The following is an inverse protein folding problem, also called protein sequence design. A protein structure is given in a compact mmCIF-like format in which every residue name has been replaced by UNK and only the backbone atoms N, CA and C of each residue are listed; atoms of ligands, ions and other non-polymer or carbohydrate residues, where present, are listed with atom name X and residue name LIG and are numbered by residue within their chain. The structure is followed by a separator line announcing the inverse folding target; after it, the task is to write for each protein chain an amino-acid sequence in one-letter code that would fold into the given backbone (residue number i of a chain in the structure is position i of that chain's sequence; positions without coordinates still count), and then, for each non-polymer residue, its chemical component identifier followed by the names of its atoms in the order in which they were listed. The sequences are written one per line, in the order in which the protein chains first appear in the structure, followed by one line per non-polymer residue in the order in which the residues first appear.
data_IF_322360590293
#
_entry.id   IF_322360590293
#
_cell.length_a   1.000
_cell.length_b   1.000
_cell.length_c   1.000
_cell.angle_alpha   90.00
_cell.angle_beta   90.00
_cell.angle_gamma   90.00
#
_symmetry.space_group_name_H-M   'P 1'
#
loop_
_entity.id
_entity.type
_entity.pdbx_description
1 polymer ?
#
# COMPACT_ATOMS: atom_id res chain seq x y z
N UNK A 1 -4.91 -6.68 -14.61
CA UNK A 1 -3.96 -7.56 -14.65
C UNK A 1 -2.51 -7.58 -15.12
N UNK A 2 -1.59 -8.01 -14.22
CA UNK A 2 -0.52 -7.74 -14.69
C UNK A 2 0.49 -8.89 -14.60
N UNK A 3 1.89 -8.71 -15.28
CA UNK A 3 2.33 -10.33 -15.59
C UNK A 3 3.44 -10.06 -14.01
N UNK A 4 4.04 -8.86 -13.51
CA UNK A 4 4.72 -8.68 -13.06
C UNK A 4 5.72 -8.59 -13.81
N UNK A 5 7.12 -8.52 -13.19
CA UNK A 5 8.50 -7.79 -13.52
C UNK A 5 9.07 -9.31 -13.95
N UNK A 6 10.14 -9.36 -14.99
CA UNK A 6 10.55 -10.61 -15.49
C UNK A 6 11.16 -11.43 -14.47
N UNK A 7 11.18 -12.67 -14.65
CA UNK A 7 12.53 -13.57 -13.42
C UNK A 7 13.95 -13.85 -13.99
N UNK A 8 14.28 -14.01 -12.85
CA UNK A 8 14.07 -14.31 -11.42
C UNK A 8 13.88 -12.90 -10.64
N UNK A 9 12.58 -13.00 -9.76
CA UNK A 9 12.22 -11.85 -9.16
C UNK A 9 11.51 -12.08 -7.94
N UNK A 10 12.42 -13.06 -7.03
CA UNK A 10 12.61 -13.58 -5.46
C UNK A 10 14.22 -14.45 -5.03
N UNK A 11 14.67 -13.49 -4.45
CA UNK A 11 16.02 -14.00 -4.12
C UNK A 11 15.84 -14.28 -2.66
N UNK A 12 16.29 -15.54 -2.12
CA UNK A 12 16.44 -15.66 -0.50
C UNK A 12 17.60 -15.37 -0.17
N UNK A 13 18.00 -14.77 0.74
CA UNK A 13 19.08 -14.11 1.46
C UNK A 13 19.35 -15.27 2.61
N UNK A 14 19.85 -16.28 2.41
CA UNK A 14 19.50 -17.31 3.86
C UNK A 14 20.15 -17.20 4.85
N UNK A 15 21.39 -16.42 5.01
CA UNK A 15 22.49 -15.93 5.83
C UNK A 15 21.93 -14.90 6.99
N UNK A 16 21.36 -14.19 5.89
CA UNK A 16 20.61 -12.89 6.91
C UNK A 16 19.46 -13.27 7.11
N UNK A 17 18.56 -14.43 7.22
CA UNK A 17 17.21 -14.66 7.02
C UNK A 17 16.22 -13.64 6.57
N UNK A 18 16.79 -13.09 5.18
CA UNK A 18 15.51 -11.81 4.72
C UNK A 18 15.83 -12.42 2.79
N UNK A 19 14.58 -11.63 2.26
CA UNK A 19 14.31 -11.95 0.94
C UNK A 19 14.32 -10.59 0.54
N UNK A 20 15.03 -10.85 -1.19
CA UNK A 20 14.78 -9.47 -1.73
C UNK A 20 14.04 -9.87 -2.40
N UNK A 21 12.49 -9.09 -3.06
CA UNK A 21 11.98 -9.25 -4.16
C UNK A 21 11.86 -7.96 -4.92
N UNK A 22 11.46 -8.57 -6.47
CA UNK A 22 11.23 -7.08 -7.80
C UNK A 22 10.17 -8.22 -8.35
N UNK A 23 9.25 -8.01 -7.73
CA UNK A 23 7.73 -8.88 -8.26
C UNK A 23 6.64 -7.60 -8.77
N UNK A 24 6.59 -6.52 -9.01
CA UNK A 24 5.67 -6.07 -9.99
C UNK A 24 4.57 -6.00 -10.11
N UNK A 25 4.25 -6.21 -8.74
CA UNK A 25 2.71 -6.66 -8.50
C UNK A 25 1.80 -7.40 -9.85
N UNK A 26 2.53 -9.10 -9.85
CA UNK A 26 1.76 -9.85 -10.53
C UNK A 26 0.71 -10.30 -10.05
N UNK A 27 -0.67 -10.33 -10.97
CA UNK A 27 -1.94 -10.25 -10.72
C UNK A 27 -2.93 -11.12 -11.72
N UNK A 28 -4.10 -11.18 -11.31
CA UNK A 28 -5.09 -11.50 -12.46
C UNK A 28 -5.97 -10.63 -12.37
N UNK A 29 -5.89 -9.76 -11.78
CA UNK A 29 -6.90 -8.20 -11.85
C UNK A 29 -7.98 -8.34 -10.71
N UNK A 30 -8.16 -7.31 -10.16
CA UNK A 30 -9.37 -6.57 -9.44
C UNK A 30 -10.55 -7.67 -9.66
N UNK A 31 -10.92 -7.71 -10.46
CA UNK A 31 -12.14 -8.55 -10.90
C UNK A 31 -12.05 -10.10 -10.92
N UNK A 32 -10.78 -10.55 -11.06
CA UNK A 32 -10.49 -11.89 -10.73
C UNK A 32 -10.45 -11.81 -9.19
N UNK A 33 -10.12 -11.27 -8.02
CA UNK A 33 -9.81 -11.18 -6.96
C UNK A 33 -11.12 -11.27 -6.14
N UNK A 34 -12.04 -10.13 -6.75
CA UNK A 34 -13.55 -10.20 -6.39
C UNK A 34 -14.34 -11.45 -6.53
N UNK A 35 -14.08 -12.21 -7.98
CA UNK A 35 -14.61 -13.41 -8.62
C UNK A 35 -14.47 -14.16 -7.06
N UNK A 36 -13.07 -14.10 -6.58
CA UNK A 36 -12.90 -15.18 -5.62
C UNK A 36 -13.28 -15.33 -4.34
N UNK A 37 -13.25 -14.10 -3.67
CA UNK A 37 -13.95 -13.48 -2.50
C UNK A 37 -15.51 -13.88 -2.83
N UNK A 38 -16.15 -13.61 -3.50
CA UNK A 38 -17.59 -13.78 -4.30
C UNK A 38 -17.71 -15.15 -3.75
N UNK A 39 -17.26 -16.00 -4.13
CA UNK A 39 -17.08 -17.30 -4.21
C UNK A 39 -16.81 -18.26 -3.19
N UNK A 40 -16.15 -17.46 -2.10
CA UNK A 40 -14.96 -17.88 -0.88
C UNK A 40 -16.23 -18.05 0.59
N UNK A 41 -16.43 -19.08 1.07
CA UNK A 41 -17.02 -19.50 2.18
C UNK A 41 -16.71 -18.73 3.56
N UNK A 42 -15.70 -18.18 3.78
CA UNK A 42 -14.50 -17.93 4.86
C UNK A 42 -15.57 -16.50 5.37
N UNK A 43 -15.73 -17.02 6.92
CA UNK A 43 -15.99 -15.69 7.64
C UNK A 43 -14.74 -14.85 8.09
N UNK A 44 -13.51 -15.24 7.58
CA UNK A 44 -12.36 -14.34 7.93
C UNK A 44 -12.94 -12.62 7.56
N UNK A 45 -12.67 -11.99 8.18
CA UNK A 45 -11.87 -10.38 7.81
C UNK A 45 -10.74 -10.56 6.54
N UNK A 46 -12.04 -10.10 5.19
CA UNK A 46 -11.21 -9.94 4.13
C UNK A 46 -11.01 -8.22 3.97
N UNK A 47 -8.88 -7.71 3.99
CA UNK A 47 -8.63 -6.72 3.26
C UNK A 47 -8.16 -6.98 1.63
N UNK A 48 -8.31 -5.95 1.27
CA UNK A 48 -8.13 -5.85 0.06
C UNK A 48 -7.04 -5.02 -0.32
N UNK A 49 -5.77 -5.57 -0.69
CA UNK A 49 -4.80 -4.50 -1.48
C UNK A 49 -4.78 -3.77 -2.87
N UNK A 50 -5.00 -2.32 -3.04
CA UNK A 50 -5.21 -1.70 -4.38
C UNK A 50 -3.51 -1.50 -4.60
N UNK A 51 -3.70 -0.90 -5.92
CA UNK A 51 -2.34 -0.15 -6.35
C UNK A 51 -2.34 0.40 -7.93
N UNK A 52 -1.33 1.04 -8.50
CA UNK A 52 -1.38 1.54 -9.24
C UNK A 52 -0.61 0.38 -10.62
N UNK A 53 -1.19 0.52 -11.87
CA UNK A 53 -1.04 -0.93 -12.84
C UNK A 53 0.70 0.07 -13.10
N UNK A 54 1.32 -0.86 -13.51
CA UNK A 54 3.20 -0.84 -14.12
C UNK A 54 2.80 0.51 -15.23
N UNK A 55 2.21 0.55 -16.20
CA UNK A 55 2.29 1.35 -17.54
C UNK A 55 0.88 1.98 -17.31
N UNK A 56 0.64 2.63 -16.15
CA UNK A 56 -0.73 3.82 -15.62
C UNK A 56 0.71 4.52 -15.52
N UNK A 57 0.53 5.62 -16.02
CA UNK A 57 1.89 7.18 -15.92
C UNK A 57 0.98 7.74 -14.63
N UNK A 58 1.44 8.62 -14.11
CA UNK A 58 1.69 9.05 -12.43
C UNK A 58 0.63 9.75 -12.22
N UNK A 59 0.56 10.65 -13.26
CA UNK A 59 -0.38 11.72 -13.55
C UNK A 59 -1.69 11.12 -13.56
N UNK A 60 -1.91 10.38 -13.72
CA UNK A 60 -3.38 8.94 -13.47
C UNK A 60 -3.61 8.18 -13.16
N UNK A 61 -2.67 7.97 -11.85
CA UNK A 61 -2.66 6.94 -11.36
C UNK A 61 -3.62 6.87 -10.00
N UNK A 62 -4.71 7.84 -9.46
CA UNK A 62 -5.53 8.04 -9.29
C UNK A 62 -6.77 7.09 -9.79
N UNK A 63 -6.98 6.92 -11.20
CA UNK A 63 -7.85 6.12 -11.61
C UNK A 63 -7.82 5.12 -11.41
N UNK A 64 -6.74 4.31 -11.54
CA UNK A 64 -6.34 2.89 -10.95
C UNK A 64 -7.23 2.86 -9.67
N UNK A 65 -6.58 3.47 -9.01
CA UNK A 65 -7.03 3.43 -7.27
C UNK A 65 -8.47 3.21 -7.15
N UNK A 66 -9.37 4.30 -7.86
CA UNK A 66 -10.84 4.56 -8.00
C UNK A 66 -11.61 3.17 -8.52
N UNK A 67 -10.92 2.68 -9.77
CA UNK A 67 -11.71 1.72 -10.44
C UNK A 67 -11.12 0.04 -9.49
N UNK A 68 -10.27 0.29 -9.07
CA UNK A 68 -10.01 -0.58 -8.24
C UNK A 68 -10.64 -0.53 -6.34
N UNK A 69 -10.64 0.65 -6.06
CA UNK A 69 -11.72 0.97 -4.91
C UNK A 69 -13.27 -0.01 -5.22
N UNK A 70 -13.59 0.60 -6.62
CA UNK A 70 -15.07 0.79 -6.99
C UNK A 70 -15.66 -0.76 -6.87
N UNK A 71 -14.30 -1.88 -7.43
CA UNK A 71 -14.69 -3.25 -7.11
C UNK A 71 -14.05 -3.86 -6.26
N UNK A 72 -13.02 -3.43 -5.57
CA UNK A 72 -13.44 -3.66 -3.85
C UNK A 72 -14.20 -3.88 -3.07
N UNK A 73 -14.71 -1.85 -2.90
CA UNK A 73 -15.44 -2.10 -2.18
C UNK A 73 -16.48 -3.19 -1.12
N UNK A 74 -17.56 -3.54 -2.23
CA UNK A 74 -18.66 -4.30 -1.87
C UNK A 74 -18.28 -5.47 -1.13
N UNK A 75 -17.55 -5.85 -1.54
CA UNK A 75 -16.44 -7.66 -1.39
C UNK A 75 -15.34 -7.21 -0.48
N UNK A 76 -14.95 -6.67 -0.09
CA UNK A 76 -14.19 -6.41 1.36
C UNK A 76 -14.68 -6.07 2.70
N UNK A 77 -13.26 -6.35 3.64
CA UNK A 77 -14.42 -5.60 5.39
C UNK A 77 -13.53 -4.50 5.01
N UNK A 78 -12.25 -4.02 5.01
CA UNK A 78 -11.34 -3.08 4.74
C UNK A 78 -10.78 -2.98 2.96
N UNK A 79 -10.00 -1.85 2.87
CA UNK A 79 -9.30 -1.47 1.78
C UNK A 79 -7.71 -0.88 2.00
N UNK A 80 -6.61 -2.22 1.40
CA UNK A 80 -5.51 -1.40 1.92
C UNK A 80 -5.23 -0.38 0.46
N UNK A 81 -4.51 0.44 0.96
CA UNK A 81 -4.34 1.65 -0.50
C UNK A 81 -2.57 1.04 -0.37
N UNK A 82 -2.05 0.24 -1.79
CA UNK A 82 -0.29 0.19 -1.35
C UNK A 82 0.10 1.34 -2.43
N UNK A 83 0.63 2.61 -2.16
CA UNK A 83 1.49 3.48 -2.97
C UNK A 83 2.94 3.73 -2.30
N UNK A 84 3.43 2.11 -1.76
CA UNK A 84 5.02 2.45 -1.10
C UNK A 84 5.32 1.13 -2.37
N UNK A 85 5.22 0.21 -2.99
CA UNK A 85 6.05 -0.83 -3.74
C UNK A 85 7.39 -0.02 -4.21
N UNK A 86 8.30 -0.69 -4.15
CA UNK A 86 9.26 -0.37 -4.81
C UNK A 86 9.93 -0.83 -6.31
N UNK A 87 8.89 -2.09 -6.90
CA UNK A 87 8.93 -2.70 -7.72
C UNK A 87 7.98 -1.94 -8.99
N UNK A 88 7.19 -1.01 -8.66
CA UNK A 88 6.49 -0.25 -9.48
C UNK A 88 7.15 0.83 -9.92
N UNK A 89 6.73 1.18 -11.05
CA UNK A 89 7.48 2.19 -11.60
C UNK A 89 6.95 3.62 -10.93
N UNK A 90 7.95 4.89 -10.34
CA UNK A 90 7.10 5.68 -10.03
C UNK A 90 6.12 5.95 -9.07
N UNK A 91 5.75 4.79 -8.37
CA UNK A 91 4.76 4.06 -7.54
C UNK A 91 4.70 4.99 -6.18
N UNK A 92 6.07 5.19 -5.77
CA UNK A 92 6.42 5.62 -4.58
C UNK A 92 6.67 7.23 -4.33
N UNK A 93 6.22 7.81 -5.53
CA UNK A 93 6.22 9.52 -5.58
C UNK A 93 4.62 9.68 -5.48
N UNK A 94 3.68 8.75 -5.41
CA UNK A 94 2.48 8.50 -4.25
C UNK A 94 2.31 9.57 -3.16
N UNK A 95 3.55 9.06 -2.30
CA UNK A 95 3.95 9.37 -0.96
C UNK A 95 4.56 10.74 -1.02
N UNK A 96 4.81 11.65 -2.28
CA UNK A 96 5.05 13.11 -2.25
C UNK A 96 3.63 13.92 -1.70
N UNK A 97 3.88 15.09 -1.59
CA UNK A 97 2.69 16.09 -1.04
C UNK A 97 2.46 16.50 -2.71
N UNK A 98 2.28 16.56 -3.43
CA UNK A 98 2.20 16.84 -4.76
C UNK A 98 1.09 15.58 -5.23
N UNK A 99 1.33 14.42 -4.60
CA UNK A 99 0.05 13.44 -5.62
C UNK A 99 -0.53 12.79 -3.94
N UNK A 100 0.14 13.61 -2.77
CA UNK A 100 -0.10 11.94 -1.87
C UNK A 100 -1.70 12.55 -1.56
N UNK A 101 -2.06 14.24 -1.75
CA UNK A 101 -3.18 15.03 -0.94
C UNK A 101 -4.94 14.71 -1.79
N UNK A 102 -3.92 14.68 -3.18
CA UNK A 102 -5.35 14.39 -4.39
C UNK A 102 -5.58 12.96 -4.33
N UNK A 103 -5.20 12.05 -4.04
CA UNK A 103 -4.87 10.50 -3.88
C UNK A 103 -6.22 10.02 -2.89
N UNK A 104 -5.68 10.80 -1.74
CA UNK A 104 -6.23 10.72 -0.32
C UNK A 104 -7.73 11.06 -0.47
N UNK A 105 -8.24 12.35 -0.77
CA UNK A 105 -9.18 13.41 -1.20
C UNK A 105 -10.00 12.40 -1.88
N UNK A 106 -9.41 11.56 -3.44
CA UNK A 106 -10.54 10.84 -4.28
C UNK A 106 -10.84 9.77 -3.49
N UNK A 107 -10.27 9.25 -2.83
CA UNK A 107 -10.42 8.16 -1.95
C UNK A 107 -11.45 8.06 -1.21
N UNK A 108 -11.30 9.28 0.09
CA UNK A 108 -12.29 9.43 0.96
C UNK A 108 -14.20 9.93 0.16
N UNK A 109 -13.53 10.78 -0.67
CA UNK A 109 -15.03 10.72 -1.41
C UNK A 109 -15.37 9.55 -2.11
N UNK A 110 -14.89 8.38 -2.54
CA UNK A 110 -15.45 7.58 -2.73
C UNK A 110 -16.04 6.70 -1.74
N UNK A 111 -15.04 6.79 -0.66
CA UNK A 111 -15.71 6.05 0.80
C UNK A 111 -16.79 6.19 1.06
N UNK A 112 -17.25 7.68 1.52
CA UNK A 112 -18.45 8.41 1.66
C UNK A 112 -19.59 8.17 0.42
N UNK A 113 -19.43 8.23 -0.42
CA UNK A 113 -20.35 7.86 -1.27
C UNK A 113 -21.10 6.43 -1.42
N UNK A 114 -20.14 5.46 -1.25
CA UNK A 114 -20.39 3.76 -0.86
C UNK A 114 -20.63 3.32 0.32
N UNK A 115 -20.18 4.50 1.40
CA UNK A 115 -20.47 3.83 2.58
C UNK A 115 -22.65 4.29 2.74
N UNK A 116 -22.80 4.84 2.30
CA UNK A 116 -24.12 5.43 2.14
C UNK A 116 -25.42 3.81 2.06
N UNK A 117 -24.58 3.11 1.55
CA UNK A 117 -25.40 2.39 0.57
C UNK A 117 -24.83 0.44 1.20
N UNK A 118 -23.58 0.42 1.24
CA UNK A 118 -22.75 -0.76 1.42
C UNK A 118 -22.23 -0.66 3.11
N UNK A 119 -22.71 0.34 4.20
CA UNK A 119 -22.15 0.60 4.75
C UNK A 119 -20.33 0.83 5.26
N UNK A 120 -19.90 1.08 6.31
CA UNK A 120 -18.43 1.61 6.10
C UNK A 120 -17.57 0.91 6.24
N UNK A 121 -16.19 0.69 5.44
CA UNK A 121 -15.38 0.18 5.46
C UNK A 121 -14.27 0.42 5.40
N UNK A 122 -13.21 1.12 6.31
CA UNK A 122 -11.43 1.41 6.45
C UNK A 122 -10.57 1.61 5.22
N UNK A 123 -10.21 2.57 5.28
CA UNK A 123 -9.18 2.71 4.58
C UNK A 123 -7.68 2.96 4.75
N UNK A 124 -6.80 2.20 5.13
CA UNK A 124 -5.54 1.51 6.03
C UNK A 124 -4.52 1.83 4.52
N UNK A 125 -3.44 2.96 4.98
CA UNK A 125 -2.39 3.25 3.68
C UNK A 125 -1.00 2.72 3.92
N UNK A 126 -0.57 1.58 2.88
CA UNK A 126 0.60 1.04 3.08
C UNK A 126 1.75 1.83 2.53
N UNK A 127 2.11 2.08 3.58
CA UNK A 127 4.11 3.14 3.44
C UNK A 127 5.73 2.92 3.71
N UNK A 128 6.17 3.34 2.75
CA UNK A 128 7.18 2.56 3.00
C UNK A 128 8.23 3.13 4.47
N UNK A 129 9.09 2.60 4.54
CA UNK A 129 10.17 2.23 5.78
C UNK A 129 11.30 3.42 5.16
N UNK A 130 10.82 3.56 3.45
CA UNK A 130 12.46 4.42 3.46
C UNK A 130 12.17 6.50 3.49
N UNK A 131 10.76 6.62 3.92
CA UNK A 131 10.44 8.21 4.06
C UNK A 131 11.25 9.00 4.65
N UNK A 132 11.70 9.91 3.89
CA UNK A 132 12.50 10.71 5.06
C UNK A 132 11.66 11.72 6.22
N UNK A 133 11.95 12.57 6.81
CA UNK A 133 10.91 12.87 8.08
C UNK A 133 10.36 13.93 7.48
N UNK A 134 10.74 15.34 6.82
CA UNK A 134 10.01 16.28 6.51
C UNK A 134 8.87 15.51 5.74
N UNK A 135 8.82 14.39 5.04
CA UNK A 135 7.79 14.11 4.17
C UNK A 135 6.83 13.05 4.69
N UNK A 136 7.22 12.80 5.99
CA UNK A 136 6.46 11.22 6.88
C UNK A 136 6.03 12.36 7.52
N UNK A 137 6.03 13.73 8.07
CA UNK A 137 5.29 14.40 8.85
C UNK A 137 4.29 15.19 7.85
N UNK A 138 4.67 15.63 6.75
CA UNK A 138 3.42 16.10 6.04
C UNK A 138 2.12 14.74 5.92
N UNK A 139 2.60 13.48 5.51
CA UNK A 139 1.56 12.41 5.52
C UNK A 139 1.29 12.41 6.39
N UNK A 140 1.56 11.69 7.61
CA UNK A 140 0.98 12.26 9.06
C UNK A 140 0.10 13.29 8.96
N UNK A 141 -0.22 14.33 9.11
CA UNK A 141 -0.56 15.94 8.89
C UNK A 141 -1.98 15.11 8.04
N UNK A 142 -1.54 14.99 6.79
CA UNK A 142 -2.51 14.45 5.84
C UNK A 142 -3.60 13.21 5.98
N UNK A 143 -2.94 12.54 6.99
CA UNK A 143 -3.95 11.41 7.62
C UNK A 143 -4.59 11.68 8.95
N UNK A 144 -4.40 12.48 9.66
CA UNK A 144 -4.76 13.00 10.53
C UNK A 144 -6.42 14.39 9.69
N UNK A 145 -5.94 14.91 9.27
CA UNK A 145 -6.43 15.89 8.23
C UNK A 145 -7.50 15.31 7.27
N UNK A 146 -7.70 14.07 6.78
CA UNK A 146 -8.59 13.30 6.18
C UNK A 146 -9.18 12.18 6.78
N UNK A 147 -9.56 11.81 7.87
CA UNK A 147 -9.64 10.98 8.79
C UNK A 147 -9.25 9.27 8.04
N UNK A 148 -8.14 9.36 8.02
CA UNK A 148 -7.55 7.80 7.47
C UNK A 148 -7.43 6.99 8.73
N UNK A 149 -8.17 5.57 8.37
CA UNK A 149 -8.48 4.81 9.29
C UNK A 149 -7.45 4.20 10.02
N UNK A 150 -6.24 4.29 9.30
CA UNK A 150 -4.89 3.35 10.04
C UNK A 150 -3.87 3.33 9.13
N UNK A 151 -2.87 2.94 9.42
CA UNK A 151 -1.80 2.56 8.14
C UNK A 151 -0.84 1.50 8.43
N UNK A 152 -0.72 0.36 7.16
CA UNK A 152 0.47 -0.30 7.64
C UNK A 152 2.02 -0.03 7.46
N UNK A 153 2.48 -0.36 8.37
CA UNK A 153 3.98 0.10 8.64
C UNK A 153 4.78 -1.14 8.54
N UNK A 154 5.66 -1.41 7.84
CA UNK A 154 6.09 -0.95 6.54
C UNK A 154 5.86 -1.70 5.67
N UNK A 155 5.80 -1.32 4.07
CA UNK A 155 6.31 -1.76 3.08
C UNK A 155 7.94 -2.67 3.42
N UNK A 156 8.79 -2.89 2.09
CA UNK A 156 10.17 -3.45 2.11
C UNK A 156 11.39 -2.37 1.64
N UNK A 157 12.05 -2.10 2.24
CA UNK A 157 12.77 -1.39 1.97
C UNK A 157 13.94 -1.48 0.72
N UNK A 158 14.15 0.03 0.13
CA UNK A 158 15.56 -0.07 -1.24
C UNK A 158 16.69 0.37 -0.15
N UNK A 159 16.91 0.46 1.06
CA UNK A 159 17.93 1.07 1.59
C UNK A 159 19.16 -0.49 1.57
N UNK A 160 19.58 -1.49 0.36
CA UNK A 160 20.26 -2.23 0.01
C UNK A 160 21.41 -1.99 -0.40
N UNK A 161 22.58 -3.17 -0.65
CA UNK A 161 23.48 -2.91 -1.43
C UNK A 161 23.49 -4.26 -2.05
N UNK A 162 22.50 -4.68 -2.97
CA UNK A 162 22.36 -5.86 -3.21
C UNK A 162 22.03 -5.81 -4.41
N UNK A 163 23.20 -6.14 -5.65
CA UNK A 163 22.61 -5.43 -7.34
C UNK A 163 21.61 -5.94 -7.56
N UNK A 164 20.56 -6.84 -7.46
CA UNK A 164 19.34 -7.59 -7.87
C UNK A 164 18.15 -6.43 -7.73
N UNK A 165 18.73 -5.60 -7.14
CA UNK A 165 17.55 -4.37 -6.71
C UNK A 165 16.32 -4.99 -6.08
N UNK A 166 14.94 -4.28 -6.20
CA UNK A 166 14.01 -4.47 -5.21
C UNK A 166 13.84 -3.79 -3.97
N UNK A 167 12.87 -4.54 -3.71
CA UNK A 167 12.44 -4.52 -2.32
C UNK A 167 12.88 -5.87 -1.08
N UNK A 168 13.95 -5.12 0.26
CA UNK A 168 14.18 -6.03 1.27
C UNK A 168 13.62 -6.62 2.13
N UNK A 169 13.26 -7.57 2.59
CA UNK A 169 12.53 -7.60 3.97
C UNK A 169 13.02 -9.28 4.61
N UNK A 170 12.38 -9.26 5.93
CA UNK A 170 13.23 -10.27 6.34
C UNK A 170 13.94 -9.24 7.61
N UNK A 171 15.10 -10.09 8.27
CA UNK A 171 15.75 -9.45 9.40
C UNK A 171 16.29 -8.39 9.11
N UNK A 172 17.06 -8.27 7.91
CA UNK A 172 17.71 -7.09 7.51
C UNK A 172 16.85 -5.71 7.65
N UNK A 173 15.74 -5.62 7.53
CA UNK A 173 14.41 -4.84 7.49
C UNK A 173 14.08 -4.39 9.05
N UNK A 174 13.82 -5.26 9.76
CA UNK A 174 13.49 -5.12 11.42
C UNK A 174 13.67 -3.66 11.58
N UNK A 175 15.02 -3.69 11.98
CA UNK A 175 15.31 -2.00 12.46
C UNK A 175 15.11 -1.12 11.95
N UNK A 176 14.99 -1.00 10.25
CA UNK A 176 13.79 0.00 9.60
C UNK A 176 13.17 0.36 10.19
N UNK A 177 12.16 -1.32 10.10
CA UNK A 177 10.51 -0.90 9.98
C UNK A 177 10.48 -0.55 11.48
N UNK A 178 11.20 -1.08 13.00
CA UNK A 178 10.78 -0.63 13.83
C UNK A 178 11.00 1.47 14.12
N UNK A 179 12.11 1.87 13.45
CA UNK A 179 12.76 2.76 13.51
C UNK A 179 11.10 3.79 12.67
N UNK A 180 10.72 3.32 11.34
CA UNK A 180 9.57 3.91 10.80
C UNK A 180 8.32 3.89 12.16
N UNK A 181 7.81 2.96 12.35
CA UNK A 181 6.90 2.57 13.10
C UNK A 181 6.97 3.54 14.72
N UNK A 182 8.04 3.82 14.99
CA UNK A 182 8.30 4.80 16.10
C UNK A 182 8.06 6.03 15.40
N UNK A 183 8.60 6.54 14.60
CA UNK A 183 8.23 7.29 14.13
C UNK A 183 7.29 8.12 13.28
N UNK A 184 6.13 7.25 12.83
CA UNK A 184 4.72 7.49 12.46
C UNK A 184 4.14 7.62 14.06
N UNK A 185 4.21 6.32 15.01
CA UNK A 185 3.75 6.56 16.67
C UNK A 185 3.91 8.20 16.80
N UNK A 186 5.17 8.67 16.89
CA UNK A 186 5.54 10.04 17.37
C UNK A 186 4.78 10.94 16.86
N UNK A 187 4.18 11.04 15.52
CA UNK A 187 3.31 12.19 14.80
C UNK A 187 1.90 11.40 15.06
N UNK A 188 1.27 10.38 14.66
CA UNK A 188 -0.33 9.73 14.50
C UNK A 188 -0.83 9.73 16.26
N UNK A 189 -0.12 9.83 16.91
CA UNK A 189 -0.27 9.54 19.13
C UNK A 189 -0.88 7.89 18.87
N UNK A 190 -1.78 7.88 19.42
CA UNK A 190 -2.72 6.52 19.54
C UNK A 190 -4.15 6.56 18.90
N UNK A 191 -4.18 7.70 18.46
CA UNK A 191 -5.58 7.90 17.47
C UNK A 191 -5.66 6.94 16.27
N UNK A 192 -4.51 6.95 15.40
CA UNK A 192 -4.43 6.09 14.31
C UNK A 192 -4.02 4.45 14.52
N UNK A 193 -4.74 3.37 14.24
CA UNK A 193 -4.52 1.95 14.07
C UNK A 193 -2.80 2.01 13.24
N UNK A 194 -1.64 1.21 13.89
CA UNK A 194 -0.53 1.13 13.11
C UNK A 194 -0.82 -0.32 12.72
N UNK A 195 -0.43 -1.00 11.53
CA UNK A 195 -0.29 -2.37 11.53
C UNK A 195 0.77 -2.86 10.96
#
# INVERSE_FOLDING_TARGET
AQAGNAKPRLFRLRANRSLLNNMGFNNKGVEHAVSRIKKSKSKAIIGLSIGKNYDTPLERAIEDYLFCFEKAYPVSDYIAVNISSPNTKDLRQLESEKYFSGLITALKKQQENYSKSLGYKPIILKLSPDLEEGNLENICKEILDKDIDGIICSNTTISHKYPQGGGLSGEELFEFSNKSLIAFRSFLGSSIPII
#
